data_IF_773612592918
#
_entry.id   IF_773612592918
#
_cell.length_a   1.000
_cell.length_b   1.000
_cell.length_c   1.000
_cell.angle_alpha   90.00
_cell.angle_beta   90.00
_cell.angle_gamma   90.00
#
_symmetry.space_group_name_H-M   'P 1'
#
loop_
_entity.id
_entity.type
_entity.pdbx_description
1 polymer ?
#
# COMPACT_ATOMS: atom_id res chain seq x y z
N UNK A 1 16.83 25.12 13.30
CA UNK A 1 15.96 25.31 12.00
C UNK A 1 14.96 23.86 11.80
N UNK A 2 14.01 24.01 11.82
CA UNK A 2 13.08 23.16 12.00
C UNK A 2 12.60 22.55 10.85
N UNK A 3 12.90 22.81 9.80
CA UNK A 3 12.53 22.61 7.95
C UNK A 3 13.53 21.33 8.31
N UNK A 4 14.18 20.46 8.63
CA UNK A 4 15.01 19.32 8.99
C UNK A 4 13.69 18.07 9.29
N UNK A 5 13.13 18.58 10.13
CA UNK A 5 12.03 17.75 10.32
C UNK A 5 11.08 17.32 9.53
N UNK A 6 10.68 18.01 8.86
CA UNK A 6 9.90 18.43 7.36
C UNK A 6 10.28 17.19 6.12
N UNK A 7 11.89 17.35 5.66
CA UNK A 7 12.60 16.64 5.27
C UNK A 7 12.77 15.08 5.67
N UNK A 8 12.36 15.44 7.01
CA UNK A 8 12.37 13.59 7.56
C UNK A 8 11.76 12.97 7.53
N UNK A 9 10.43 13.17 7.14
CA UNK A 9 9.35 12.31 7.32
C UNK A 9 10.04 10.32 6.77
N UNK A 10 9.60 9.61 8.02
CA UNK A 10 9.73 8.23 7.47
C UNK A 10 8.96 8.22 6.69
N UNK A 11 9.57 6.39 6.14
CA UNK A 11 8.87 5.85 5.07
C UNK A 11 7.25 5.39 5.69
N UNK A 12 7.63 4.94 6.63
CA UNK A 12 6.67 4.33 7.49
C UNK A 12 5.53 5.54 7.35
N UNK A 13 5.40 7.00 8.11
CA UNK A 13 4.50 8.18 8.08
C UNK A 13 4.12 8.22 6.97
N UNK A 14 5.09 8.09 5.72
CA UNK A 14 4.31 8.58 4.13
C UNK A 14 3.33 6.93 3.67
N UNK A 15 4.01 5.95 4.35
CA UNK A 15 3.07 4.94 4.45
C UNK A 15 1.57 4.96 4.88
N UNK A 16 1.30 5.58 5.80
CA UNK A 16 0.14 5.58 6.93
C UNK A 16 -0.57 7.02 6.11
N UNK A 17 0.31 7.80 5.80
CA UNK A 17 -0.62 9.15 4.83
C UNK A 17 -1.54 8.31 3.82
N UNK A 18 -0.17 7.44 2.76
CA UNK A 18 -0.98 7.39 1.43
C UNK A 18 -2.43 6.41 1.90
N UNK A 19 -1.82 5.68 2.94
CA UNK A 19 -3.12 4.17 3.78
C UNK A 19 -4.90 5.57 3.72
N UNK A 20 -4.24 6.72 4.10
CA UNK A 20 -5.64 7.20 4.74
C UNK A 20 -5.66 8.05 3.37
N UNK A 21 -5.18 7.92 2.13
CA UNK A 21 -5.82 8.76 1.39
C UNK A 21 -6.40 7.79 0.38
N UNK A 22 -5.68 6.74 0.42
CA UNK A 22 -6.44 5.58 -0.66
C UNK A 22 -8.23 4.94 0.05
N UNK A 23 -8.16 5.03 0.92
CA UNK A 23 -9.21 4.97 1.94
C UNK A 23 -10.03 5.65 1.80
N UNK A 24 -9.97 7.36 1.95
CA UNK A 24 -10.78 8.23 1.23
C UNK A 24 -11.10 8.25 -0.15
N UNK A 25 -10.32 7.86 -0.90
CA UNK A 25 -10.30 7.70 -2.32
C UNK A 25 -11.32 6.24 -2.94
N UNK A 26 -10.89 5.27 -1.74
CA UNK A 26 -12.44 4.25 -2.24
C UNK A 26 -13.51 4.46 -1.65
N UNK A 27 -13.98 5.43 -0.45
CA UNK A 27 -15.19 5.40 0.04
C UNK A 27 -15.80 6.88 -1.34
N UNK A 28 -14.67 7.74 -1.72
CA UNK A 28 -15.87 9.18 -2.00
C UNK A 28 -15.85 8.81 -3.78
N UNK A 29 -15.30 7.53 -4.33
CA UNK A 29 -14.61 7.63 -5.80
C UNK A 29 -14.67 8.53 -6.05
N UNK A 30 -13.64 9.52 -5.75
CA UNK A 30 -13.36 11.07 -6.11
C UNK A 30 -12.13 10.81 -7.31
N UNK A 31 -12.07 11.52 -7.95
CA UNK A 31 -10.71 11.23 -9.25
C UNK A 31 -9.54 11.45 -7.99
N UNK A 32 -8.59 11.02 -8.37
CA UNK A 32 -7.19 11.12 -7.16
C UNK A 32 -7.11 12.30 -7.36
N UNK A 33 -6.21 12.81 -8.41
CA UNK A 33 -5.88 13.94 -8.64
C UNK A 33 -7.01 15.23 -7.95
N UNK A 34 -7.68 14.89 -8.27
CA UNK A 34 -8.74 16.03 -7.46
C UNK A 34 -8.90 15.85 -5.90
N UNK A 35 -8.67 14.35 -5.37
CA UNK A 35 -8.65 14.47 -3.94
C UNK A 35 -6.98 15.15 -3.27
N UNK A 36 -6.29 14.91 -4.18
CA UNK A 36 -4.90 15.33 -3.75
C UNK A 36 -5.21 16.64 -4.15
N UNK A 37 -5.61 17.21 -4.79
CA UNK A 37 -5.43 18.82 -4.69
C UNK A 37 -6.32 19.39 -3.61
N UNK A 38 -7.50 18.29 -3.35
CA UNK A 38 -8.60 19.37 -2.04
C UNK A 38 -7.72 19.23 -1.00
N UNK A 39 -6.83 17.57 -0.90
CA UNK A 39 -5.81 17.77 0.57
C UNK A 39 -4.79 19.01 0.49
N UNK A 40 -4.06 18.93 -1.00
CA UNK A 40 -3.27 20.20 -0.29
C UNK A 40 -3.62 21.61 0.00
N UNK A 41 -5.36 22.18 -0.30
CA UNK A 41 -5.77 23.37 -0.40
C UNK A 41 -6.16 23.74 1.36
N UNK A 42 -6.30 22.21 2.06
CA UNK A 42 -7.03 21.83 3.46
C UNK A 42 -5.90 23.00 3.98
N UNK A 43 -6.38 24.11 5.17
CA UNK A 43 -5.31 25.08 5.52
C UNK A 43 -4.78 24.25 6.94
N UNK A 44 -5.23 23.59 7.17
CA UNK A 44 -5.07 22.64 8.16
C UNK A 44 -4.53 21.37 8.08
N UNK A 45 -4.31 20.82 7.06
CA UNK A 45 -3.53 19.79 6.74
C UNK A 45 -2.44 19.48 7.37
N UNK A 46 -2.51 18.57 8.18
CA UNK A 46 -1.55 18.24 9.50
C UNK A 46 -0.74 17.14 8.79
N UNK A 47 -0.65 16.70 7.84
CA UNK A 47 0.60 15.58 6.89
C UNK A 47 0.82 16.11 5.94
N UNK A 48 1.98 16.33 5.93
CA UNK A 48 3.04 16.63 4.10
C UNK A 48 2.94 14.93 2.94
N UNK A 49 2.74 15.65 2.30
CA UNK A 49 2.52 14.93 1.40
C UNK A 49 3.86 14.64 0.45
N UNK A 50 4.63 13.95 0.65
CA UNK A 50 6.21 14.29 0.11
C UNK A 50 6.16 13.02 -0.93
N UNK A 51 7.04 13.01 -2.05
CA UNK A 51 7.75 12.33 -3.05
C UNK A 51 7.14 10.74 -2.86
N UNK A 52 7.53 10.20 -2.03
CA UNK A 52 7.46 8.99 -1.46
C UNK A 52 6.03 8.57 -1.58
N UNK A 53 5.31 9.56 -0.56
CA UNK A 53 3.95 9.13 -0.57
C UNK A 53 3.11 9.49 -1.41
N UNK A 54 3.31 10.77 -2.34
CA UNK A 54 2.34 10.49 -3.54
C UNK A 54 2.50 9.48 -5.05
N UNK A 55 3.99 8.84 -5.11
CA UNK A 55 4.34 7.79 -5.97
C UNK A 55 3.56 6.80 -5.30
N UNK A 56 3.34 6.53 -4.07
CA UNK A 56 2.51 5.35 -3.64
C UNK A 56 1.14 5.30 -4.08
N UNK A 57 0.38 6.68 -3.63
CA UNK A 57 -0.73 6.75 -3.82
C UNK A 57 -1.33 6.76 -5.54
N UNK A 58 -0.23 7.35 -6.33
CA UNK A 58 -0.88 7.68 -7.97
C UNK A 58 -0.55 6.61 -8.17
N UNK A 59 1.11 5.65 -7.84
CA UNK A 59 1.15 4.17 -8.62
C UNK A 59 0.02 3.15 -8.17
N UNK A 60 -0.44 3.32 -6.81
CA UNK A 60 -1.36 2.36 -6.57
C UNK A 60 -2.83 2.43 -7.63
N UNK A 61 -3.02 3.48 -7.57
CA UNK A 61 -4.46 3.58 -8.15
C UNK A 61 -4.25 3.45 -9.51
N UNK A 62 -3.22 4.02 -10.15
CA UNK A 62 -3.10 3.64 -11.68
C UNK A 62 -2.59 2.59 -11.90
N UNK A 63 -2.42 1.50 -10.94
CA UNK A 63 -2.24 0.01 -11.19
C UNK A 63 -3.38 -0.71 -10.59
N UNK A 64 -4.34 -0.41 -10.03
CA UNK A 64 -5.35 -1.05 -8.87
C UNK A 64 -6.03 -2.12 -9.72
N UNK A 65 -6.09 -2.26 -11.18
CA UNK A 65 -6.63 -3.45 -11.98
C UNK A 65 -5.98 -4.98 -11.58
N UNK A 66 -4.69 -4.47 -12.04
CA UNK A 66 -3.76 -5.46 -12.02
C UNK A 66 -3.61 -5.94 -10.33
N UNK A 67 -3.27 -4.97 -9.44
CA UNK A 67 -3.15 -5.16 -7.97
C UNK A 67 -4.70 -5.89 -7.52
N UNK A 68 -5.43 -5.20 -7.84
CA UNK A 68 -6.80 -5.97 -7.31
C UNK A 68 -6.82 -7.18 -7.70
N UNK A 69 -6.55 -7.45 -9.10
CA UNK A 69 -6.42 -9.27 -9.52
C UNK A 69 -5.44 -9.96 -8.76
N UNK A 70 -4.56 -9.17 -7.91
CA UNK A 70 -3.35 -9.93 -7.07
C UNK A 70 -4.23 -10.38 -6.02
N UNK A 71 -5.02 -9.18 -5.57
CA UNK A 71 -5.76 -10.10 -4.11
C UNK A 71 -6.49 -10.49 -4.03
N UNK A 72 -7.60 -10.83 -5.44
CA UNK A 72 -8.19 -11.62 -6.16
C UNK A 72 -8.12 -13.10 -5.83
N UNK A 73 -7.00 -13.07 -6.53
CA UNK A 73 -5.69 -14.47 -6.74
C UNK A 73 -5.57 -15.02 -4.94
N UNK A 74 -5.13 -14.36 -4.06
CA UNK A 74 -4.66 -14.65 -3.07
C UNK A 74 -5.96 -14.88 -1.50
N UNK A 75 -7.27 -13.94 -2.10
CA UNK A 75 -8.09 -13.71 -1.05
C UNK A 75 -9.01 -14.95 -1.21
N UNK A 76 -9.28 -16.15 -1.01
CA UNK A 76 -9.68 -17.16 -1.42
C UNK A 76 -11.03 -17.45 -0.81
N UNK A 77 -11.45 -16.78 0.70
CA UNK A 77 -12.25 -16.78 1.31
C UNK A 77 -13.42 -15.14 1.40
N UNK A 78 -12.95 -14.29 1.03
CA UNK A 78 -13.28 -13.33 1.31
C UNK A 78 -12.93 -12.47 -0.22
N UNK A 79 -14.11 -11.88 -1.21
CA UNK A 79 -14.07 -11.39 -1.85
C UNK A 79 -14.09 -9.82 -1.71
N UNK A 80 -12.85 -8.76 -2.98
CA UNK A 80 -12.22 -7.57 -2.73
C UNK A 80 -13.23 -6.63 -2.07
N UNK A 81 -14.74 -7.38 -2.68
CA UNK A 81 -16.07 -6.31 -1.95
C UNK A 81 -16.56 -5.74 -1.08
N UNK A 82 -16.11 -7.33 0.10
CA UNK A 82 -16.45 -7.61 1.63
C UNK A 82 -15.51 -7.43 1.88
N UNK A 83 -14.08 -6.92 1.72
CA UNK A 83 -13.12 -6.89 3.10
C UNK A 83 -13.20 -5.08 3.37
N UNK A 84 -12.90 -4.77 5.08
CA UNK A 84 -12.86 -3.45 5.11
C UNK A 84 -12.24 -2.57 4.07
N UNK A 85 -12.48 -1.59 4.08
CA UNK A 85 -12.00 -0.40 3.56
C UNK A 85 -10.40 -0.32 4.28
N UNK A 86 -10.33 0.03 5.25
CA UNK A 86 -8.73 -0.23 5.35
C UNK A 86 -8.26 -1.03 5.14
N UNK A 87 -8.58 -3.00 5.14
CA UNK A 87 -7.81 -3.63 4.74
C UNK A 87 -7.28 -3.52 3.64
N UNK A 88 -8.27 -3.54 2.70
CA UNK A 88 -8.59 -3.19 0.93
C UNK A 88 -7.14 -2.13 0.79
N UNK A 89 -7.16 -0.72 1.03
CA UNK A 89 -6.28 0.15 1.12
C UNK A 89 -5.29 -0.67 1.82
N UNK A 90 -4.80 -0.97 2.27
CA UNK A 90 -3.58 -1.67 2.79
C UNK A 90 -2.80 -2.45 1.78
N UNK A 91 -3.84 -3.28 1.62
CA UNK A 91 -3.65 -4.62 0.98
C UNK A 91 -2.92 -4.25 -0.56
N UNK A 92 -3.82 -2.89 -1.01
CA UNK A 92 -3.52 -2.25 -2.34
C UNK A 92 -2.19 -1.58 -2.18
N UNK A 93 -1.58 -1.21 -1.18
CA UNK A 93 -0.71 -0.01 -1.25
C UNK A 93 0.83 -1.52 -0.80
N UNK A 94 0.48 -2.58 -0.48
CA UNK A 94 1.50 -3.07 -0.46
C UNK A 94 1.69 -4.12 -1.49
N UNK A 95 0.64 -4.12 -2.02
CA UNK A 95 1.11 -4.68 -3.42
C UNK A 95 1.40 -4.49 -4.63
N UNK A 96 0.91 -3.05 -4.17
CA UNK A 96 1.81 -1.85 -5.16
C UNK A 96 3.46 -1.80 -4.79
N UNK A 97 4.32 -1.76 -3.61
CA UNK A 97 5.29 -2.33 -3.34
C UNK A 97 5.96 -3.36 -4.31
N UNK A 98 5.00 -4.18 -3.75
CA UNK A 98 5.94 -5.86 -3.63
C UNK A 98 6.23 -5.87 -5.64
N UNK A 99 4.88 -5.60 -6.49
CA UNK A 99 4.63 -5.75 -7.54
C UNK A 99 5.79 -4.74 -8.51
N UNK A 100 5.70 -3.60 -8.37
CA UNK A 100 6.11 -2.10 -8.88
C UNK A 100 7.01 -1.11 -8.14
N UNK A 101 7.85 -1.84 -6.93
CA UNK A 101 8.72 -1.35 -6.74
C UNK A 101 9.71 -2.33 -6.04
N UNK A 102 10.15 -2.80 -6.96
CA UNK A 102 11.42 -3.65 -6.77
C UNK A 102 12.49 -3.31 -6.06
N UNK A 103 12.74 -1.96 -5.78
CA UNK A 103 13.83 -1.72 -5.72
C UNK A 103 13.59 -1.75 -3.64
N UNK A 104 12.36 -1.61 -3.51
CA UNK A 104 12.41 -1.68 -1.74
C UNK A 104 12.08 -3.48 -1.55
N UNK A 105 13.26 -3.56 -0.12
CA UNK A 105 13.00 -4.90 0.21
C UNK A 105 11.48 -5.50 0.15
N UNK A 106 10.94 -6.80 -0.07
CA UNK A 106 9.71 -7.28 -0.10
C UNK A 106 9.06 -7.34 1.32
N UNK A 107 10.14 -7.91 2.18
CA UNK A 107 10.21 -8.22 3.80
C UNK A 107 9.66 -7.19 4.36
N UNK A 108 10.37 -5.61 4.13
CA UNK A 108 10.03 -4.33 4.58
C UNK A 108 8.61 -4.15 4.44
N UNK A 109 8.25 -4.09 2.95
CA UNK A 109 6.43 -4.14 2.78
C UNK A 109 5.79 -4.40 3.50
N UNK A 110 6.05 -5.99 4.02
CA UNK A 110 5.22 -6.59 4.30
C UNK A 110 4.79 -6.28 5.75
N UNK A 111 6.38 -6.44 6.21
CA UNK A 111 6.68 -5.84 7.74
C UNK A 111 5.79 -4.46 8.28
N UNK A 112 5.94 -3.85 7.41
CA UNK A 112 5.08 -2.22 7.70
C UNK A 112 3.67 -2.33 7.42
N UNK A 113 3.30 -2.96 6.26
CA UNK A 113 1.75 -3.16 6.30
C UNK A 113 1.37 -4.06 7.46
N UNK A 114 1.86 -4.70 7.78
CA UNK A 114 1.39 -5.12 9.05
C UNK A 114 1.33 -4.58 10.41
N UNK A 115 2.34 -3.84 10.70
CA UNK A 115 2.03 -2.65 11.20
C UNK A 115 0.98 -1.80 11.15
N UNK A 116 0.92 -0.69 9.91
CA UNK A 116 -0.24 -0.98 9.55
C UNK A 116 -1.36 -0.95 10.03
N UNK A 117 -1.89 -2.49 9.48
CA UNK A 117 -2.72 -2.75 9.95
C UNK A 117 -3.06 -2.69 11.80
N UNK A 118 -1.79 -2.92 11.78
CA UNK A 118 -2.38 -3.07 13.80
C UNK A 118 -2.27 -1.91 14.35
N UNK A 119 -1.97 -0.99 13.60
CA UNK A 119 -2.26 0.75 13.97
C UNK A 119 -3.83 1.03 13.55
N UNK A 120 -4.16 1.11 12.25
CA UNK A 120 -5.36 1.54 11.96
C UNK A 120 -6.30 0.46 12.04
N UNK A 121 -6.40 -0.51 12.45
CA UNK A 121 -7.15 -1.74 12.39
C UNK A 121 -7.46 -2.68 13.39
N UNK A 122 -7.56 -3.86 13.64
CA UNK A 122 -7.83 -4.89 14.45
C UNK A 122 -6.37 -6.34 14.64
N UNK A 123 -6.13 -6.76 15.33
CA UNK A 123 -5.06 -7.93 15.22
C UNK A 123 -5.74 -9.06 14.44
N UNK A 124 -6.99 -9.02 14.16
CA UNK A 124 -7.81 -10.08 13.34
C UNK A 124 -7.01 -9.44 11.84
N UNK A 125 -7.42 -8.31 11.26
CA UNK A 125 -6.99 -7.42 10.50
C UNK A 125 -5.48 -8.18 9.84
N UNK A 126 -4.63 -7.23 10.93
CA UNK A 126 -3.29 -7.84 10.82
C UNK A 126 -2.95 -9.05 10.43
N UNK A 127 -3.29 -10.13 10.96
CA UNK A 127 -3.37 -11.65 10.30
C UNK A 127 -3.76 -11.96 9.52
N UNK A 128 -5.14 -11.17 8.56
CA UNK A 128 -5.43 -11.39 7.44
C UNK A 128 -4.68 -10.85 6.46
N UNK A 129 -4.16 -9.50 6.21
CA UNK A 129 -3.07 -8.98 5.44
C UNK A 129 -2.28 -9.59 5.53
N UNK A 130 -1.47 -10.11 6.42
CA UNK A 130 -0.41 -10.90 6.47
C UNK A 130 -0.24 -12.41 5.55
N UNK A 131 -1.74 -12.65 5.94
CA UNK A 131 -1.54 -14.11 5.33
C UNK A 131 -1.95 -14.15 3.94
N UNK A 132 -2.61 -13.01 3.03
CA UNK A 132 -2.57 -12.91 1.59
C UNK A 132 -0.94 -12.11 1.18
N UNK A 133 -0.64 -11.21 2.14
CA UNK A 133 0.94 -11.02 1.48
C UNK A 133 1.90 -11.67 1.49
N UNK A 134 1.74 -13.11 2.46
CA UNK A 134 2.90 -13.63 2.31
C UNK A 134 2.90 -14.65 1.12
N UNK A 135 1.26 -15.29 0.81
CA UNK A 135 1.51 -15.71 -0.32
C UNK A 135 1.78 -15.00 -1.50
N UNK A 136 1.57 -13.57 -1.56
CA UNK A 136 2.01 -12.92 -2.73
C UNK A 136 3.30 -12.99 -2.93
N UNK A 137 3.93 -12.70 -1.38
CA UNK A 137 5.63 -12.33 -1.35
C UNK A 137 5.99 -14.06 -1.59
N UNK A 138 5.70 -14.84 -1.56
CA UNK A 138 6.06 -16.18 -1.47
C UNK A 138 6.35 -16.16 -3.45
N UNK A 139 5.21 -15.97 -4.15
CA UNK A 139 4.95 -16.22 -5.39
C UNK A 139 6.12 -15.07 -6.16
N UNK A 140 6.24 -14.17 -5.70
CA UNK A 140 7.15 -13.91 -6.16
C UNK A 140 8.10 -13.87 -6.15
N UNK A 141 9.37 -14.38 -5.13
CA UNK A 141 10.33 -15.30 -5.05
C UNK A 141 10.85 -15.96 -5.47
N UNK A 142 9.59 -17.18 -5.61
CA UNK A 142 9.56 -18.03 -6.54
C UNK A 142 9.94 -17.83 -8.46
N UNK A 143 9.27 -16.34 -8.49
CA UNK A 143 9.42 -16.27 -9.65
C UNK A 143 10.69 -15.77 -10.03
N UNK A 144 11.71 -14.95 -9.50
CA UNK A 144 12.64 -14.74 -9.46
C UNK A 144 13.69 -15.54 -9.46
N UNK A 145 13.16 -16.91 -8.73
CA UNK A 145 14.35 -17.59 -8.95
C UNK A 145 13.91 -18.45 -10.02
N UNK A 146 13.05 -18.35 -10.60
CA UNK A 146 12.69 -19.24 -11.80
C UNK A 146 13.49 -18.29 -12.93
N UNK A 147 13.66 -16.86 -12.86
CA UNK A 147 13.69 -15.89 -13.70
C UNK A 147 15.40 -16.25 -13.91
N UNK A 148 16.21 -16.17 -12.86
CA UNK A 148 17.26 -16.28 -12.75
C UNK A 148 18.17 -17.55 -12.81
N UNK A 149 17.49 -18.59 -12.66
CA UNK A 149 17.88 -19.74 -13.41
C UNK A 149 18.83 -20.33 -14.38
N UNK A 150 20.08 -20.74 -14.58
CA UNK A 150 20.66 -20.89 -15.72
C UNK A 150 19.02 -21.91 -16.46
N UNK A 151 19.03 -21.41 -18.00
CA UNK A 151 18.74 -22.34 -18.69
C UNK A 151 19.83 -23.42 -19.03
N UNK A 152 19.08 -24.99 -18.77
CA UNK A 152 19.76 -26.06 -19.26
C UNK A 152 19.72 -26.27 -21.04
#
# INVERSE_FOLDING_TARGET
MSYKSASTTSRRESREVAVKLLYQWDITKQDIADLLESYRTLADAPLVLDAFCLELVEGTVQEREAIDAEIRRWSTHWSLERMSTVDRSILRLALYELLFRLDIPPKATVNEAIEIAKKFSTADSAAFVNGILDQALRARIEKEVEETSPCD
#
